data_IF_875727347408
#
_entry.id   IF_875727347408
#
_cell.length_a   1.000
_cell.length_b   1.000
_cell.length_c   1.000
_cell.angle_alpha   90.00
_cell.angle_beta   90.00
_cell.angle_gamma   90.00
#
_symmetry.space_group_name_H-M   'P 1'
#
loop_
_entity.id
_entity.type
_entity.pdbx_description
1 polymer ?
#
# COMPACT_ATOMS: atom_id res chain seq x y z
N UNK A 1 -56.06 51.67 -36.60
CA UNK A 1 -54.55 51.28 -37.44
C UNK A 1 -53.50 51.62 -36.51
N UNK A 2 -53.14 50.12 -35.30
CA UNK A 2 -52.40 50.45 -34.40
C UNK A 2 -51.20 49.54 -34.60
N UNK A 3 -49.86 49.97 -34.01
CA UNK A 3 -49.03 49.04 -33.92
C UNK A 3 -47.43 49.65 -34.94
N UNK A 4 -46.97 50.29 -34.61
CA UNK A 4 -45.78 51.00 -33.88
C UNK A 4 -45.16 50.09 -32.65
N UNK A 5 -44.12 49.63 -32.83
CA UNK A 5 -42.99 49.54 -31.23
C UNK A 5 -43.29 48.21 -30.80
N UNK A 6 -42.48 47.70 -32.02
CA UNK A 6 -41.56 46.44 -31.21
C UNK A 6 -40.44 45.75 -32.30
N UNK A 7 -39.98 46.68 -33.27
CA UNK A 7 -38.64 46.64 -33.64
C UNK A 7 -37.20 47.39 -33.38
N UNK A 8 -36.92 47.38 -32.03
CA UNK A 8 -35.11 47.51 -32.18
C UNK A 8 -34.91 47.33 -30.68
N UNK A 9 -34.76 46.12 -30.48
CA UNK A 9 -33.85 45.06 -28.76
C UNK A 9 -33.60 44.04 -29.50
N UNK A 10 -32.94 44.03 -30.91
CA UNK A 10 -31.90 42.77 -30.48
C UNK A 10 -30.65 42.82 -31.38
N UNK A 11 -29.82 43.65 -30.48
CA UNK A 11 -28.11 43.91 -31.40
C UNK A 11 -27.46 44.03 -29.76
N UNK A 12 -27.28 43.04 -28.83
CA UNK A 12 -26.55 43.46 -27.97
C UNK A 12 -26.50 42.29 -26.51
N UNK A 13 -26.67 41.19 -27.20
CA UNK A 13 -26.11 40.02 -26.27
C UNK A 13 -24.42 39.79 -26.36
N UNK A 14 -23.62 40.50 -25.59
CA UNK A 14 -22.40 39.99 -25.41
C UNK A 14 -22.59 39.29 -25.17
N UNK A 15 -21.81 37.90 -25.29
CA UNK A 15 -21.43 36.36 -24.94
C UNK A 15 -20.57 36.62 -23.56
N UNK A 16 -21.34 37.12 -22.45
CA UNK A 16 -20.44 36.68 -21.06
C UNK A 16 -19.69 35.47 -21.50
N UNK A 17 -18.78 35.28 -21.00
CA UNK A 17 -17.84 34.13 -21.23
C UNK A 17 -17.80 33.78 -20.14
N UNK A 18 -18.48 32.39 -20.46
CA UNK A 18 -18.63 31.37 -18.68
C UNK A 18 -17.42 31.83 -17.86
N UNK A 19 -17.41 31.67 -16.46
CA UNK A 19 -16.12 31.59 -16.05
C UNK A 19 -15.74 29.76 -16.44
N UNK A 20 -14.49 29.98 -16.56
CA UNK A 20 -13.81 29.08 -17.07
C UNK A 20 -14.33 28.07 -15.80
N UNK A 21 -14.42 26.64 -16.32
CA UNK A 21 -14.71 25.92 -14.86
C UNK A 21 -13.07 25.23 -14.49
N UNK A 22 -13.04 25.62 -13.08
CA UNK A 22 -11.58 25.14 -12.46
C UNK A 22 -10.79 24.23 -12.89
N UNK A 23 -10.15 24.07 -13.65
CA UNK A 23 -9.44 22.96 -14.20
C UNK A 23 -9.24 21.96 -13.17
N UNK A 24 -9.54 20.64 -13.15
CA UNK A 24 -9.47 20.04 -12.19
C UNK A 24 -7.69 19.70 -11.59
N UNK A 25 -7.28 19.93 -10.59
CA UNK A 25 -6.00 19.80 -10.58
C UNK A 25 -5.32 18.51 -10.70
N UNK A 26 -4.07 19.10 -11.30
CA UNK A 26 -3.42 18.00 -12.42
C UNK A 26 -2.79 17.26 -11.30
N UNK A 27 -2.73 15.52 -12.27
CA UNK A 27 -2.66 14.53 -11.09
C UNK A 27 -1.34 14.82 -10.44
N UNK A 28 -0.71 14.37 -9.34
CA UNK A 28 0.12 14.69 -8.78
C UNK A 28 1.16 14.20 -9.52
N UNK A 29 2.79 14.08 -9.75
CA UNK A 29 2.99 13.51 -10.19
C UNK A 29 3.39 12.18 -9.29
N UNK A 30 3.76 11.26 -10.39
CA UNK A 30 3.94 9.65 -10.06
C UNK A 30 4.63 9.84 -9.25
N UNK A 31 5.39 9.14 -8.37
CA UNK A 31 6.58 8.92 -7.25
C UNK A 31 7.22 7.87 -7.70
N UNK A 32 8.21 7.69 -8.73
CA UNK A 32 9.05 6.79 -9.98
C UNK A 32 10.19 6.19 -8.78
N UNK A 33 10.47 6.94 -8.38
CA UNK A 33 11.28 6.23 -6.87
C UNK A 33 10.88 4.99 -5.82
N UNK A 34 9.70 5.26 -5.38
CA UNK A 34 8.90 4.23 -4.95
C UNK A 34 8.78 3.04 -5.87
N UNK A 35 8.42 3.49 -7.29
CA UNK A 35 8.05 1.97 -7.94
C UNK A 35 9.49 1.45 -8.76
N UNK A 36 10.81 2.30 -8.20
CA UNK A 36 12.02 1.82 -8.92
C UNK A 36 11.99 0.72 -7.50
N UNK A 37 12.00 1.09 -6.44
CA UNK A 37 12.12 0.43 -5.09
C UNK A 37 11.42 -0.65 -5.05
N UNK A 38 9.79 -0.64 -5.87
CA UNK A 38 9.49 -1.89 -5.21
C UNK A 38 9.65 -3.31 -6.29
N UNK A 39 10.06 -2.54 -7.76
CA UNK A 39 10.54 -3.35 -9.12
C UNK A 39 11.78 -3.49 -8.74
N UNK A 40 12.90 -3.09 -7.95
CA UNK A 40 13.93 -4.18 -7.25
C UNK A 40 13.67 -5.13 -6.46
N UNK A 41 12.59 -4.74 -5.24
CA UNK A 41 12.71 -5.51 -4.52
C UNK A 41 11.88 -6.66 -4.72
N UNK A 42 11.19 -6.45 -5.53
CA UNK A 42 10.28 -7.87 -6.43
C UNK A 42 11.26 -8.93 -6.79
N UNK A 43 12.23 -8.30 -7.71
CA UNK A 43 13.22 -9.28 -8.12
C UNK A 43 14.68 -9.61 -7.28
N UNK A 44 14.68 -8.74 -6.26
CA UNK A 44 15.60 -9.92 -4.96
C UNK A 44 14.61 -10.77 -4.49
N UNK A 45 13.40 -10.66 -3.96
CA UNK A 45 12.61 -11.56 -3.51
C UNK A 45 12.35 -13.07 -4.59
N UNK A 46 12.31 -12.61 -6.16
CA UNK A 46 12.30 -13.66 -6.89
C UNK A 46 13.73 -14.78 -6.94
N UNK A 47 14.86 -13.79 -6.79
CA UNK A 47 16.10 -13.90 -6.62
C UNK A 47 16.07 -15.33 -5.53
N UNK A 48 15.67 -14.83 -4.10
CA UNK A 48 15.46 -15.18 -3.44
C UNK A 48 15.06 -16.81 -3.33
N UNK A 49 13.53 -16.85 -3.53
CA UNK A 49 13.62 -18.09 -4.08
C UNK A 49 13.64 -19.15 -5.19
N UNK A 50 14.63 -18.77 -6.07
CA UNK A 50 14.94 -19.61 -7.09
C UNK A 50 16.16 -19.93 -6.63
N UNK A 51 17.08 -19.28 -5.78
CA UNK A 51 18.40 -20.00 -5.24
C UNK A 51 18.48 -21.20 -4.60
N UNK A 52 17.07 -21.62 -3.39
CA UNK A 52 16.82 -22.71 -3.36
C UNK A 52 16.61 -23.92 -4.88
N UNK A 53 16.44 -23.54 -5.70
CA UNK A 53 16.34 -24.48 -7.30
C UNK A 53 17.19 -24.21 -7.57
N UNK A 54 18.35 -23.64 -7.86
CA UNK A 54 19.31 -23.89 -8.67
C UNK A 54 20.37 -23.70 -7.78
N UNK A 55 20.62 -22.75 -7.16
CA UNK A 55 21.91 -22.44 -6.46
C UNK A 55 21.93 -23.10 -4.94
N UNK A 56 21.59 -23.83 -4.78
CA UNK A 56 21.63 -24.18 -3.10
C UNK A 56 22.76 -23.77 -2.28
N UNK A 57 23.67 -24.09 -2.72
CA UNK A 57 25.26 -23.87 -2.24
C UNK A 57 24.96 -22.28 -1.58
N UNK A 58 24.47 -21.29 -2.87
CA UNK A 58 25.33 -20.01 -2.59
C UNK A 58 23.90 -19.62 -1.68
N UNK A 59 22.72 -20.22 -1.95
CA UNK A 59 21.61 -20.16 -0.47
C UNK A 59 22.45 -20.52 0.55
N UNK A 60 23.16 -21.68 0.71
CA UNK A 60 23.55 -22.28 2.33
C UNK A 60 24.56 -21.48 2.56
N UNK A 61 25.50 -20.94 1.66
CA UNK A 61 26.73 -19.91 2.48
C UNK A 61 25.94 -18.33 2.59
N UNK A 62 25.46 -17.64 1.65
CA UNK A 62 25.04 -16.77 2.26
C UNK A 62 24.13 -16.29 2.80
N UNK A 63 22.81 -17.39 2.73
CA UNK A 63 21.74 -17.30 4.15
C UNK A 63 22.07 -17.38 5.46
N UNK A 64 23.16 -17.47 5.72
CA UNK A 64 23.80 -17.24 6.97
C UNK A 64 24.54 -15.91 7.66
N UNK A 65 24.54 -15.08 6.50
CA UNK A 65 24.65 -13.99 6.69
C UNK A 65 23.83 -13.19 5.96
N UNK A 66 22.99 -13.40 5.22
CA UNK A 66 21.91 -12.02 4.29
C UNK A 66 20.77 -12.91 3.91
N UNK A 67 19.71 -12.24 4.42
CA UNK A 67 18.85 -13.21 3.88
C UNK A 67 17.75 -12.05 2.59
N UNK A 68 17.78 -12.56 1.14
CA UNK A 68 17.13 -11.34 0.58
C UNK A 68 16.02 -11.35 0.90
N UNK A 69 15.10 -12.62 0.56
CA UNK A 69 13.68 -12.52 1.13
C UNK A 69 13.36 -11.64 1.87
N UNK A 70 13.51 -11.72 3.29
CA UNK A 70 13.35 -10.49 4.10
C UNK A 70 13.80 -9.06 3.96
N UNK A 71 14.75 -8.62 3.28
CA UNK A 71 15.05 -7.63 2.50
C UNK A 71 13.96 -7.03 1.48
N UNK A 72 13.67 -7.58 0.64
CA UNK A 72 12.68 -7.89 -0.31
C UNK A 72 11.64 -6.79 0.11
N UNK A 73 10.98 -8.06 1.57
CA UNK A 73 9.69 -7.75 2.00
C UNK A 73 9.90 -6.60 2.77
N UNK A 74 10.77 -6.12 3.25
CA UNK A 74 10.92 -5.08 4.20
C UNK A 74 11.19 -3.61 3.29
N UNK A 75 11.56 -3.70 2.31
CA UNK A 75 11.42 -2.61 1.53
C UNK A 75 10.08 -2.56 0.88
N UNK A 76 9.09 -3.66 0.66
CA UNK A 76 7.87 -3.37 0.35
C UNK A 76 7.33 -2.39 1.31
N UNK A 77 7.32 -2.97 2.85
CA UNK A 77 6.35 -2.61 3.78
C UNK A 77 7.02 -0.97 3.86
N UNK A 78 8.27 -0.82 3.85
CA UNK A 78 8.77 0.75 4.18
C UNK A 78 7.68 1.41 2.69
N UNK A 79 7.62 1.06 1.49
CA UNK A 79 7.01 1.35 0.67
C UNK A 79 5.65 1.46 0.68
N UNK A 80 5.18 0.79 1.59
CA UNK A 80 3.73 0.78 1.80
C UNK A 80 3.19 1.22 3.06
N UNK A 81 3.97 2.01 3.69
CA UNK A 81 3.77 2.48 4.44
C UNK A 81 3.77 3.81 4.23
N UNK A 82 4.69 4.21 3.70
CA UNK A 82 4.70 5.76 2.96
C UNK A 82 3.82 6.09 2.03
N UNK A 83 2.81 5.26 1.41
CA UNK A 83 2.16 5.48 0.29
C UNK A 83 0.38 5.23 0.71
N UNK A 84 0.29 4.32 1.42
CA UNK A 84 -1.02 4.56 1.76
C UNK A 84 -2.01 4.96 2.22
N UNK A 85 -1.49 5.43 3.91
CA UNK A 85 -2.34 6.46 4.54
C UNK A 85 -2.34 7.53 3.84
N UNK A 86 -1.21 8.46 2.84
CA UNK A 86 -1.77 8.90 1.87
C UNK A 86 -2.75 8.92 1.05
N UNK A 87 -3.07 7.88 0.32
CA UNK A 87 -4.28 7.43 -0.61
C UNK A 87 -5.36 7.58 -0.05
N UNK A 88 -5.03 7.18 1.20
CA UNK A 88 -6.58 7.82 2.23
C UNK A 88 -7.18 9.06 2.57
N UNK A 89 -6.38 9.69 3.31
CA UNK A 89 -5.71 11.34 3.02
C UNK A 89 -6.55 12.65 1.71
N UNK A 90 -6.07 11.83 0.56
CA UNK A 90 -6.26 12.75 -0.52
C UNK A 90 -7.93 12.34 -0.82
N UNK A 91 -8.10 11.25 -0.79
CA UNK A 91 -9.76 11.11 -1.16
C UNK A 91 -11.04 11.22 -0.31
N UNK A 92 -10.35 11.56 1.42
CA UNK A 92 -10.91 11.53 2.34
C UNK A 92 -12.40 10.83 2.07
N UNK A 93 -12.88 9.75 1.99
CA UNK A 93 -13.80 8.73 2.22
C UNK A 93 -12.98 7.54 2.33
N UNK A 94 -13.40 6.54 3.59
CA UNK A 94 -13.08 5.29 3.96
C UNK A 94 -13.60 4.05 2.59
N UNK A 95 -14.87 4.28 2.20
CA UNK A 95 -15.31 3.38 1.74
C UNK A 95 -14.82 3.51 0.28
N UNK A 96 -14.51 4.54 -0.34
CA UNK A 96 -13.50 4.95 -1.32
C UNK A 96 -12.31 4.46 -1.37
N UNK A 97 -11.78 4.13 -0.18
CA UNK A 97 -10.21 3.81 0.23
C UNK A 97 -10.47 2.21 -0.19
N UNK A 98 -11.44 1.60 0.72
CA UNK A 98 -11.46 0.26 0.51
C UNK A 98 -11.99 -0.17 -1.13
N UNK A 99 -12.62 0.00 -1.03
CA UNK A 99 -13.30 0.23 -3.16
C UNK A 99 -11.77 -0.13 -4.10
N UNK A 100 -10.83 0.89 -3.70
CA UNK A 100 -9.61 0.84 -4.65
C UNK A 100 -8.50 -0.16 -4.38
N UNK A 101 -8.89 -0.75 -2.88
CA UNK A 101 -7.71 -1.87 -2.33
C UNK A 101 -8.18 -3.07 -2.54
N UNK A 102 -9.41 -3.01 -2.95
CA UNK A 102 -10.39 -4.62 -3.37
C UNK A 102 -9.70 -4.47 -4.65
N UNK A 103 -10.05 -3.79 -5.16
CA UNK A 103 -9.80 -3.87 -7.10
C UNK A 103 -8.37 -3.43 -7.29
N UNK A 104 -7.86 -3.23 -6.20
CA UNK A 104 -6.07 -3.65 -6.36
C UNK A 104 -5.52 -5.07 -6.36
N UNK A 105 -5.78 -5.28 -4.89
CA UNK A 105 -5.59 -6.67 -4.60
C UNK A 105 -6.45 -7.86 -4.95
N UNK A 106 -7.46 -8.25 -4.71
CA UNK A 106 -8.46 -9.51 -4.90
C UNK A 106 -7.91 -9.72 -6.32
N UNK A 107 -8.05 -9.19 -7.38
CA UNK A 107 -8.77 -9.63 -8.46
C UNK A 107 -6.87 -10.80 -8.99
N UNK A 108 -6.37 -9.84 -8.61
CA UNK A 108 -4.93 -11.06 -9.16
C UNK A 108 -4.57 -12.03 -7.89
N UNK A 109 -4.73 -11.15 -6.79
CA UNK A 109 -4.75 -12.53 -5.96
C UNK A 109 -5.82 -13.91 -6.09
N UNK A 110 -6.69 -13.95 -6.33
CA UNK A 110 -7.82 -15.08 -7.13
C UNK A 110 -7.14 -15.88 -8.07
N UNK A 111 -6.60 -15.46 -9.03
CA UNK A 111 -5.87 -15.62 -10.38
C UNK A 111 -4.79 -16.73 -9.68
N UNK A 112 -3.50 -15.92 -8.77
CA UNK A 112 -2.58 -16.68 -8.01
C UNK A 112 -3.44 -17.64 -6.87
N UNK A 113 -4.30 -17.54 -6.18
CA UNK A 113 -5.06 -18.92 -5.29
C UNK A 113 -5.52 -19.61 -6.03
N UNK A 114 -6.06 -19.29 -7.39
CA UNK A 114 -6.62 -20.90 -7.98
C UNK A 114 -5.60 -21.66 -8.91
N UNK A 115 -4.66 -20.69 -9.29
CA UNK A 115 -3.51 -21.11 -9.53
C UNK A 115 -2.36 -22.30 -8.86
N UNK A 116 -2.30 -21.61 -7.87
CA UNK A 116 -1.82 -22.32 -6.73
C UNK A 116 -2.46 -23.86 -5.93
N UNK A 117 -3.79 -23.63 -6.01
CA UNK A 117 -4.58 -24.79 -5.67
C UNK A 117 -4.49 -25.61 -6.39
N UNK A 118 -4.59 -25.68 -7.81
CA UNK A 118 -4.70 -26.35 -9.01
C UNK A 118 -3.33 -27.09 -9.11
N UNK A 119 -2.48 -26.45 -8.78
CA UNK A 119 -0.88 -26.93 -8.99
C UNK A 119 -1.16 -27.87 -7.56
N UNK A 120 -1.57 -27.65 -6.53
CA UNK A 120 -1.49 -28.30 -5.27
C UNK A 120 -2.21 -29.55 -5.37
N UNK A 121 -3.36 -29.59 -6.10
CA UNK A 121 -4.29 -30.88 -6.57
C UNK A 121 -3.65 -32.09 -7.62
N UNK A 122 -3.34 -31.01 -8.85
CA UNK A 122 -2.21 -31.52 -9.45
C UNK A 122 -0.77 -32.25 -9.10
N UNK A 123 -0.77 -32.32 -7.71
CA UNK A 123 0.87 -32.66 -7.32
C UNK A 123 1.85 -32.28 -7.82
N UNK A 124 1.53 -30.39 -8.41
CA UNK A 124 2.67 -29.69 -9.16
C UNK A 124 4.12 -29.22 -7.87
N UNK A 125 3.55 -29.33 -6.92
CA UNK A 125 4.30 -29.10 -5.35
C UNK A 125 4.47 -29.84 -4.44
N UNK A 126 5.24 -30.22 -3.70
CA UNK A 126 4.54 -30.50 -2.20
C UNK A 126 3.10 -30.93 -2.07
N UNK A 127 2.89 -32.08 -1.46
CA UNK A 127 1.28 -32.15 -1.61
C UNK A 127 0.83 -30.95 -0.32
N UNK A 128 -0.63 -30.11 -0.91
CA UNK A 128 -1.36 -29.23 -0.33
C UNK A 128 -1.57 -29.50 1.36
N UNK A 129 -1.19 -28.43 1.84
CA UNK A 129 -1.18 -28.80 3.16
C UNK A 129 -1.81 -29.41 3.52
N UNK A 130 -2.16 -30.33 4.71
CA UNK A 130 -3.07 -30.80 5.16
C UNK A 130 -4.41 -30.39 5.65
N UNK A 131 -4.05 -28.81 6.70
CA UNK A 131 -5.04 -28.42 7.17
C UNK A 131 -5.93 -27.97 5.60
N UNK A 132 -5.63 -27.62 4.26
CA UNK A 132 -6.06 -27.26 3.30
C UNK A 132 -6.98 -28.26 2.74
N UNK A 133 -6.45 -29.55 3.18
CA UNK A 133 -7.38 -30.57 2.39
C UNK A 133 -8.63 -31.08 3.49
N UNK A 134 -8.29 -30.66 4.75
CA UNK A 134 -8.74 -31.81 5.74
C UNK A 134 -10.19 -30.18 5.55
N UNK A 135 -9.94 -29.34 5.40
CA UNK A 135 -11.10 -28.01 5.87
C UNK A 135 -10.71 -26.89 4.77
N UNK A 136 -11.42 -27.59 3.54
CA UNK A 136 -11.53 -26.77 2.50
C UNK A 136 -12.10 -25.66 2.34
N UNK A 137 -13.77 -25.54 3.41
CA UNK A 137 -14.68 -24.21 3.51
C UNK A 137 -13.71 -23.41 4.13
N UNK A 138 -12.89 -23.53 5.65
CA UNK A 138 -11.98 -22.61 6.43
C UNK A 138 -11.30 -22.15 5.90
N UNK A 139 -10.61 -23.01 5.58
CA UNK A 139 -9.43 -22.54 4.34
C UNK A 139 -9.27 -21.42 3.61
N UNK A 140 -10.46 -21.73 2.75
CA UNK A 140 -10.97 -20.85 1.71
C UNK A 140 -11.54 -19.46 2.31
N UNK A 141 -12.15 -19.22 3.75
CA UNK A 141 -12.89 -17.97 4.56
C UNK A 141 -11.44 -17.26 4.97
N UNK A 142 -10.64 -18.08 5.62
CA UNK A 142 -9.43 -17.74 5.91
C UNK A 142 -8.48 -16.91 4.78
N UNK A 143 -8.43 -17.51 3.80
CA UNK A 143 -8.09 -16.93 2.45
C UNK A 143 -8.82 -15.57 1.96
N UNK A 144 -9.85 -15.48 2.07
CA UNK A 144 -10.94 -14.99 1.56
C UNK A 144 -10.77 -13.14 2.64
N UNK A 145 -10.36 -13.11 4.09
CA UNK A 145 -9.76 -12.46 4.76
C UNK A 145 -8.64 -11.62 4.20
N UNK A 146 -7.59 -12.69 3.77
CA UNK A 146 -6.59 -12.07 3.48
C UNK A 146 -5.19 -12.32 5.01
N UNK A 147 -6.27 -12.61 5.97
CA UNK A 147 -5.36 -13.05 7.11
C UNK A 147 -5.31 -13.94 7.52
N UNK A 148 -5.11 -15.27 6.84
CA UNK A 148 -4.86 -16.74 6.78
C UNK A 148 -3.60 -16.78 7.87
N UNK A 149 -2.62 -16.28 7.67
CA UNK A 149 -1.09 -16.36 8.46
C UNK A 149 -1.54 -16.10 9.50
N UNK A 150 -2.06 -14.75 10.10
CA UNK A 150 -2.77 -14.64 11.86
C UNK A 150 -3.48 -15.54 12.27
N UNK A 151 -4.53 -16.28 11.20
CA UNK A 151 -5.34 -17.40 11.76
C UNK A 151 -4.78 -18.56 11.50
N UNK A 152 -3.67 -18.77 11.75
CA UNK A 152 -2.82 -20.26 11.60
C UNK A 152 -3.18 -21.34 10.23
N UNK A 153 -3.43 -20.39 9.52
CA UNK A 153 -3.96 -21.35 8.24
C UNK A 153 -2.78 -21.12 7.40
N UNK A 154 -2.16 -21.84 6.57
CA UNK A 154 -1.02 -22.14 5.93
C UNK A 154 -1.45 -21.46 4.39
N UNK A 155 -0.59 -20.14 3.98
CA UNK A 155 -0.93 -20.11 2.48
C UNK A 155 -0.74 -21.16 1.53
N UNK A 156 -2.08 -20.57 0.57
CA UNK A 156 -1.84 -21.34 -0.55
C UNK A 156 -0.50 -21.36 -1.63
N UNK A 157 -0.44 -20.06 -1.30
CA UNK A 157 0.44 -19.66 -2.71
C UNK A 157 2.15 -19.04 -1.26
N UNK A 158 2.97 -19.29 -0.94
CA UNK A 158 3.71 -18.93 0.42
C UNK A 158 3.69 -17.49 0.49
N UNK A 159 4.02 -16.80 -0.25
CA UNK A 159 4.47 -15.38 -0.55
C UNK A 159 2.71 -14.45 0.12
N UNK A 160 1.36 -14.74 0.21
CA UNK A 160 0.53 -14.47 0.66
C UNK A 160 0.77 -14.10 2.13
N UNK A 161 1.42 -14.49 2.73
CA UNK A 161 1.68 -14.28 4.73
C UNK A 161 1.57 -12.76 4.58
N UNK A 162 2.77 -12.13 3.62
CA UNK A 162 3.29 -10.21 3.61
C UNK A 162 1.84 -9.81 3.06
N UNK A 163 1.01 -10.40 2.48
CA UNK A 163 -0.39 -9.69 2.19
C UNK A 163 -1.50 -9.44 3.66
N UNK A 164 -1.46 -10.46 4.64
CA UNK A 164 -1.81 -10.62 5.53
C UNK A 164 -1.78 -8.98 6.35
N UNK A 165 -0.17 -9.01 6.82
CA UNK A 165 0.05 -8.08 7.67
C UNK A 165 0.35 -6.55 7.03
N UNK A 166 -0.22 -6.19 5.31
CA UNK A 166 -0.35 -5.41 4.90
C UNK A 166 -1.91 -4.70 5.02
N UNK A 167 -2.66 -6.06 4.87
CA UNK A 167 -4.23 -5.58 5.52
C UNK A 167 -4.40 -5.55 6.74
N UNK A 168 -3.70 -5.92 7.78
CA UNK A 168 -3.71 -5.01 9.16
C UNK A 168 -3.45 -4.04 9.01
N UNK A 169 -2.49 -3.64 8.30
CA UNK A 169 -1.91 -1.79 8.24
C UNK A 169 -3.23 -1.17 7.85
N UNK A 170 -4.06 -1.76 6.67
CA UNK A 170 -5.07 -1.31 6.03
C UNK A 170 -6.36 -0.71 6.95
N UNK A 171 -6.49 -1.69 8.28
CA UNK A 171 -7.38 -1.92 9.46
C UNK A 171 -7.27 -0.23 10.33
N UNK A 172 -5.77 -0.74 10.12
CA UNK A 172 -5.20 0.19 11.94
C UNK A 172 -5.52 1.44 10.91
N UNK A 173 -4.65 1.24 9.95
CA UNK A 173 -4.91 3.14 9.43
C UNK A 173 -6.45 3.82 9.06
N UNK A 174 -7.61 2.92 8.64
CA UNK A 174 -8.20 3.27 8.57
C UNK A 174 -8.88 3.31 9.98
N UNK A 175 -8.85 2.90 10.91
CA UNK A 175 -9.43 3.22 12.36
C UNK A 175 -8.95 4.68 12.84
N UNK A 176 -7.56 4.83 12.57
CA UNK A 176 -6.97 5.97 13.27
C UNK A 176 -7.63 7.20 12.34
N UNK A 177 -7.77 7.12 10.82
CA UNK A 177 -8.18 8.11 10.28
C UNK A 177 -9.81 8.52 10.71
N UNK A 178 -10.68 7.37 10.85
CA UNK A 178 -12.00 7.28 11.52
C UNK A 178 -12.04 8.02 12.92
N UNK A 179 -11.21 7.67 13.86
CA UNK A 179 -10.67 8.25 14.87
C UNK A 179 -10.43 9.76 14.97
N UNK A 180 -10.07 10.72 13.66
CA UNK A 180 -9.72 11.93 13.68
C UNK A 180 -7.63 12.06 14.02
N UNK A 181 -7.32 10.65 13.95
CA UNK A 181 -6.14 10.79 15.08
C UNK A 181 -5.12 10.94 14.21
N UNK A 182 -5.03 12.44 12.80
CA UNK A 182 -4.47 12.05 11.68
C UNK A 182 -2.85 12.35 11.77
N UNK A 183 -2.27 13.23 12.93
CA UNK A 183 -1.04 13.60 12.94
C UNK A 183 -0.16 12.91 14.04
N UNK A 184 -0.57 12.99 15.35
CA UNK A 184 -0.10 13.05 16.71
C UNK A 184 0.14 11.34 16.77
N UNK A 185 -1.34 10.76 16.73
CA UNK A 185 -0.79 9.16 16.27
C UNK A 185 -0.44 8.10 16.00
N UNK A 186 0.15 9.04 14.71
CA UNK A 186 0.97 8.02 13.44
C UNK A 186 2.49 8.22 14.18
N UNK A 187 2.84 8.92 14.91
CA UNK A 187 4.14 8.87 15.76
C UNK A 187 4.41 7.90 17.30
N UNK A 188 2.65 8.10 17.94
CA UNK A 188 2.53 7.15 19.16
C UNK A 188 2.01 5.77 19.18
N UNK A 189 1.60 5.52 18.06
CA UNK A 189 1.52 4.29 16.98
C UNK A 189 3.23 3.77 16.66
N UNK A 190 3.49 4.01 16.33
CA UNK A 190 5.53 3.97 15.81
C UNK A 190 5.75 3.93 16.82
N UNK A 191 5.89 4.03 18.21
CA UNK A 191 6.36 4.20 18.93
C UNK A 191 5.98 3.14 20.24
N UNK A 192 4.68 2.89 19.87
CA UNK A 192 3.90 1.78 20.53
C UNK A 192 4.25 0.36 20.06
N UNK A 193 3.94 -0.13 18.74
CA UNK A 193 4.69 -0.45 18.12
C UNK A 193 6.25 -1.51 18.27
N UNK A 194 7.27 -0.26 17.97
CA UNK A 194 8.44 -0.39 18.58
C UNK A 194 8.28 -0.96 20.41
N UNK A 195 7.77 -0.35 20.95
CA UNK A 195 8.18 -0.79 22.27
C UNK A 195 7.40 -1.94 22.30
N UNK A 196 6.30 -2.66 21.51
CA UNK A 196 5.87 -3.55 21.75
C UNK A 196 6.56 -4.81 21.13
N UNK A 197 7.64 -4.72 20.82
CA UNK A 197 8.79 -5.60 20.06
C UNK A 197 9.56 -5.46 21.43
N UNK A 198 9.54 -5.15 21.74
CA UNK A 198 10.54 -5.54 23.29
C UNK A 198 10.10 -6.53 24.19
N UNK A 199 8.39 -6.54 24.08
CA UNK A 199 7.95 -7.99 24.71
C UNK A 199 7.12 -8.72 24.15
N UNK A 200 7.11 -8.29 22.48
CA UNK A 200 6.26 -9.42 21.49
C UNK A 200 7.02 -10.96 21.59
N UNK A 201 8.29 -11.01 21.82
CA UNK A 201 8.99 -12.69 21.84
C UNK A 201 8.21 -13.59 23.11
N UNK A 202 7.70 -12.58 24.33
CA UNK A 202 7.17 -13.36 25.46
C UNK A 202 5.21 -13.42 24.86
N UNK A 203 4.66 -13.18 23.50
CA UNK A 203 3.22 -13.36 23.75
C UNK A 203 3.65 -14.45 22.98
N UNK A 204 2.02 -15.98 23.29
CA UNK A 204 2.13 -16.86 22.45
C UNK A 204 1.82 -16.86 21.35
N UNK A 205 2.71 -17.42 20.43
CA UNK A 205 1.97 -16.99 18.89
C UNK A 205 1.10 -18.12 18.60
N UNK A 206 -0.15 -18.36 17.47
CA UNK A 206 -0.88 -18.84 17.71
C UNK A 206 -2.21 -19.51 18.64
N UNK A 207 -1.75 -18.43 19.63
CA UNK A 207 -2.82 -18.99 21.06
C UNK A 207 -3.72 -19.09 21.33
N UNK A 208 -5.08 -18.29 19.90
CA UNK A 208 -6.26 -18.17 20.16
C UNK A 208 -7.00 -19.28 19.11
N UNK A 209 -5.46 -19.90 18.13
CA UNK A 209 -6.62 -21.06 17.43
C UNK A 209 -6.02 -22.44 18.21
N UNK A 210 -4.96 -22.07 19.10
CA UNK A 210 -4.64 -23.39 20.03
C UNK A 210 -5.75 -23.61 20.98
N UNK A 211 -6.81 -22.48 21.24
CA UNK A 211 -7.30 -22.60 22.43
C UNK A 211 -8.80 -22.62 22.23
N UNK A 212 -8.78 -21.84 21.42
CA UNK A 212 -10.28 -21.79 20.67
C UNK A 212 -10.99 -22.88 19.18
N UNK A 213 -9.46 -23.33 18.48
CA UNK A 213 -9.85 -23.77 17.76
C UNK A 213 -9.07 -22.97 16.41
N UNK A 214 -9.01 -23.79 15.30
CA UNK A 214 -8.38 -22.52 13.97
C UNK A 214 -9.96 -21.87 13.08
N UNK A 215 -10.87 -22.91 13.32
CA UNK A 215 -12.34 -22.87 12.86
C UNK A 215 -12.92 -21.71 13.44
N UNK A 216 -13.21 -21.71 14.57
CA UNK A 216 -13.46 -21.00 15.58
C UNK A 216 -13.01 -19.40 14.91
N UNK A 217 -11.85 -19.33 15.12
CA UNK A 217 -11.14 -18.31 14.96
C UNK A 217 -11.50 -17.10 13.88
N UNK A 218 -11.46 -18.40 12.85
CA UNK A 218 -11.68 -17.79 11.42
C UNK A 218 -13.20 -17.06 11.43
N UNK A 219 -13.83 -18.26 11.84
CA UNK A 219 -15.44 -17.46 11.21
C UNK A 219 -15.61 -16.09 11.90
N UNK A 220 -15.03 -16.27 13.44
CA UNK A 220 -15.55 -14.87 14.28
C UNK A 220 -14.65 -13.45 13.69
N UNK A 221 -13.52 -13.68 12.93
CA UNK A 221 -12.42 -13.06 12.38
C UNK A 221 -13.33 -12.39 11.14
N UNK A 222 -13.93 -13.53 10.00
CA UNK A 222 -14.39 -13.32 9.02
C UNK A 222 -16.18 -12.16 9.25
N UNK A 223 -16.77 -12.57 10.58
CA UNK A 223 -18.11 -11.92 11.27
C UNK A 223 -17.75 -10.26 11.40
N UNK A 224 -16.53 -10.34 11.94
CA UNK A 224 -16.17 -9.17 13.03
C UNK A 224 -15.49 -8.26 11.49
N UNK A 225 -14.75 -8.68 10.67
CA UNK A 225 -14.97 -7.64 9.48
C UNK A 225 -15.91 -7.68 8.71
N UNK A 226 -16.96 -8.69 8.66
CA UNK A 226 -18.20 -8.34 7.68
C UNK A 226 -18.81 -6.94 8.59
N UNK A 227 -19.04 -7.30 9.34
CA UNK A 227 -19.67 -6.20 10.50
C UNK A 227 -18.87 -4.76 10.44
N UNK A 228 -17.57 -4.82 10.16
CA UNK A 228 -16.62 -3.27 10.54
C UNK A 228 -17.12 -3.00 8.84
N UNK A 229 -17.38 -4.02 7.89
CA UNK A 229 -17.41 -3.47 6.69
C UNK A 229 -18.88 -2.65 6.12
N UNK A 230 -19.36 -3.38 6.86
CA UNK A 230 -21.14 -2.86 7.11
C UNK A 230 -21.14 -1.82 7.95
N UNK A 231 -20.50 -1.19 8.78
CA UNK A 231 -20.18 -0.14 9.29
C UNK A 231 -19.24 1.08 8.24
N UNK A 232 -19.06 0.83 7.49
CA UNK A 232 -18.59 1.95 6.59
C UNK A 232 -19.42 2.34 5.58
N UNK A 233 -20.83 2.27 5.63
CA UNK A 233 -21.46 2.42 4.79
C UNK A 233 -22.65 3.48 6.49
N UNK A 234 -22.14 3.38 7.59
CA UNK A 234 -23.03 4.28 8.90
C UNK A 234 -21.71 5.55 8.59
N UNK A 235 -22.71 5.95 9.64
CA UNK A 235 -21.81 7.60 9.65
C UNK A 235 -21.47 7.44 11.20
N UNK A 236 -20.98 8.59 11.82
CA UNK A 236 -20.84 8.67 13.48
C UNK A 236 -19.97 7.59 14.03
N UNK A 237 -20.84 7.69 15.26
CA UNK A 237 -20.59 6.42 16.43
C UNK A 237 -20.34 5.18 15.18
N UNK A 238 -21.13 4.76 14.98
CA UNK A 238 -21.55 3.05 13.84
C UNK A 238 -19.92 2.93 13.23
N UNK A 239 -19.31 4.07 12.98
CA UNK A 239 -18.36 3.81 11.99
C UNK A 239 -16.93 3.70 12.21
N UNK A 240 -16.81 4.30 13.59
CA UNK A 240 -15.65 4.63 14.55
C UNK A 240 -15.89 2.78 15.55
N UNK A 241 -16.92 2.56 15.96
CA UNK A 241 -17.14 1.13 16.48
C UNK A 241 -16.78 0.16 15.49
N UNK A 242 -17.48 -0.03 14.78
CA UNK A 242 -16.81 -1.12 13.49
C UNK A 242 -15.39 -0.94 13.16
N UNK A 243 -15.05 0.31 12.73
CA UNK A 243 -13.67 0.28 12.72
C UNK A 243 -12.53 0.06 13.69
N UNK A 244 -12.81 0.70 15.01
CA UNK A 244 -12.30 -0.12 15.96
C UNK A 244 -12.25 -1.21 16.22
N UNK A 245 -13.00 -1.97 16.24
CA UNK A 245 -13.38 -3.25 16.61
C UNK A 245 -12.25 -4.75 15.54
N UNK A 246 -12.41 -3.88 14.18
CA UNK A 246 -11.32 -4.35 13.49
C UNK A 246 -10.18 -3.75 13.67
N UNK A 247 -9.58 -3.01 13.96
CA UNK A 247 -8.22 -2.59 14.57
C UNK A 247 -8.07 -3.25 15.82
N UNK A 248 -8.53 -3.57 16.91
CA UNK A 248 -8.80 -4.70 18.32
C UNK A 248 -8.55 -5.93 17.28
N UNK A 249 -9.41 -6.35 16.84
CA UNK A 249 -9.39 -7.46 15.80
C UNK A 249 -7.63 -8.18 15.38
N UNK A 250 -7.00 -6.65 14.76
CA UNK A 250 -5.77 -7.01 13.88
C UNK A 250 -4.98 -6.95 15.22
N UNK A 251 -4.72 -6.20 16.14
CA UNK A 251 -3.92 -6.23 17.09
C UNK A 251 -4.36 -7.73 18.37
N UNK A 252 -5.30 -8.28 18.45
CA UNK A 252 -5.29 -8.58 19.14
C UNK A 252 -4.38 -10.51 18.37
N UNK A 253 -4.97 -10.77 16.78
CA UNK A 253 -4.10 -11.18 15.92
C UNK A 253 -2.99 -11.50 15.81
N UNK A 254 -2.39 -10.30 15.96
CA UNK A 254 -1.20 -9.63 15.41
C UNK A 254 0.05 -10.54 16.69
N UNK A 255 -0.83 -10.47 17.95
CA UNK A 255 0.09 -10.11 19.49
C UNK A 255 -0.07 -11.61 19.54
N UNK A 256 -1.13 -12.51 19.92
CA UNK A 256 -1.44 -13.56 20.11
C UNK A 256 -1.64 -14.95 19.27
N UNK A 257 -1.90 -14.71 18.16
CA UNK A 257 -2.16 -15.58 17.25
C UNK A 257 -1.46 -15.69 15.69
N UNK A 258 -0.31 -14.59 15.34
CA UNK A 258 0.17 -14.90 14.19
C UNK A 258 1.13 -16.25 14.01
N UNK A 259 0.95 -16.71 12.61
CA UNK A 259 1.83 -18.04 12.58
C UNK A 259 3.18 -17.31 12.90
N UNK A 260 4.10 -16.27 11.72
CA UNK A 260 5.16 -16.17 11.97
C UNK A 260 6.02 -15.38 13.76
N UNK A 261 5.20 -15.48 14.24
CA UNK A 261 5.62 -14.92 16.09
C UNK A 261 5.21 -13.74 16.17
N UNK A 262 5.02 -13.42 17.25
CA UNK A 262 4.26 -11.58 17.62
C UNK A 262 5.29 -10.64 17.44
N UNK A 263 6.82 -10.86 18.04
CA UNK A 263 7.46 -10.03 17.60
C UNK A 263 8.00 -9.56 15.79
N UNK A 264 8.15 -10.42 15.29
CA UNK A 264 8.33 -10.43 13.83
C UNK A 264 6.79 -9.42 12.96
N UNK A 265 6.07 -9.88 13.63
CA UNK A 265 4.54 -9.58 13.27
C UNK A 265 4.75 -7.66 13.59
N UNK A 266 5.37 -7.69 14.56
CA UNK A 266 5.18 -5.95 15.42
C UNK A 266 6.53 -5.17 14.99
N UNK A 267 7.44 -6.25 14.49
CA UNK A 267 8.48 -5.24 13.61
C UNK A 267 7.92 -4.94 12.04
N UNK A 268 7.52 -5.60 11.23
CA UNK A 268 7.28 -5.29 10.04
C UNK A 268 5.91 -4.44 10.08
N UNK A 269 4.92 -4.17 11.40
CA UNK A 269 4.10 -3.47 11.58
C UNK A 269 4.63 -1.89 11.71
N UNK A 270 5.50 -1.93 12.47
CA UNK A 270 6.76 -0.87 13.09
C UNK A 270 7.37 -0.40 11.77
N UNK A 271 7.88 -1.39 10.86
CA UNK A 271 8.39 -0.89 9.62
C UNK A 271 7.24 -0.36 8.67
N UNK A 272 6.17 -0.53 8.64
CA UNK A 272 5.21 0.40 7.94
C UNK A 272 4.66 1.55 8.37
N UNK A 273 4.49 1.80 9.59
CA UNK A 273 4.02 2.90 10.25
C UNK A 273 5.46 4.02 10.21
N UNK A 274 6.55 3.37 10.37
CA UNK A 274 8.22 4.26 9.68
C UNK A 274 8.05 4.46 8.93
N UNK A 275 7.93 4.36 7.40
CA UNK A 275 7.08 4.30 6.17
C UNK A 275 6.22 5.52 6.16
N UNK A 276 5.11 5.69 6.96
CA UNK A 276 4.03 6.79 7.23
C UNK A 276 5.02 7.77 7.64
N UNK A 277 5.72 8.01 8.81
CA UNK A 277 6.68 8.89 9.41
C UNK A 277 7.56 9.52 8.73
N UNK A 278 8.20 8.92 7.91
CA UNK A 278 9.36 9.26 7.08
C UNK A 278 8.08 10.36 5.90
N UNK A 279 7.41 9.48 5.17
CA UNK A 279 6.04 10.88 4.20
C UNK A 279 5.86 12.16 4.74
N UNK A 280 4.98 11.87 6.52
CA UNK A 280 5.05 12.98 6.78
C UNK A 280 6.07 14.46 7.04
N UNK A 281 7.22 13.87 7.60
CA UNK A 281 8.56 14.40 7.12
C UNK A 281 9.10 14.98 5.88
N UNK A 282 9.12 14.48 4.76
CA UNK A 282 9.02 14.49 3.92
C UNK A 282 7.73 15.82 3.52
N UNK A 283 6.59 15.77 3.91
CA UNK A 283 5.47 17.03 3.66
C UNK A 283 5.64 18.11 4.60
N UNK A 284 6.73 18.21 5.62
CA UNK A 284 6.76 19.04 6.83
C UNK A 284 5.59 18.89 7.60
N UNK A 285 4.69 17.82 7.40
CA UNK A 285 3.82 17.51 8.48
C UNK A 285 3.99 17.51 10.06
N UNK A 286 5.34 16.52 10.38
CA UNK A 286 5.84 16.39 11.71
C UNK A 286 7.45 16.97 11.49
N UNK A 287 8.04 17.11 12.59
CA UNK A 287 9.59 17.72 12.68
C UNK A 287 10.26 16.94 13.20
N UNK A 288 11.49 16.78 12.51
CA UNK A 288 12.37 15.51 12.91
C UNK A 288 12.57 15.64 14.43
N UNK A 289 12.59 16.49 15.83
CA UNK A 289 12.99 16.88 16.56
C UNK A 289 11.85 16.29 17.71
N UNK A 290 10.69 15.66 17.01
CA UNK A 290 9.43 14.63 17.87
C UNK A 290 9.62 13.52 17.65
N UNK A 291 9.73 13.14 16.17
CA UNK A 291 9.74 12.06 15.73
C UNK A 291 11.12 10.84 15.02
N UNK A 292 12.07 11.85 15.65
CA UNK A 292 13.06 11.03 14.30
C UNK A 292 13.56 10.04 15.45
N UNK A 293 13.36 9.99 16.97
CA UNK A 293 13.68 9.13 17.83
C UNK A 293 12.95 7.53 17.44
N UNK A 294 12.01 7.67 17.65
CA UNK A 294 10.83 6.88 17.18
C UNK A 294 11.82 5.98 15.87
N UNK A 295 11.95 6.34 14.78
CA UNK A 295 12.21 5.98 13.61
C UNK A 295 13.56 5.44 13.44
N UNK A 296 14.54 5.93 14.46
CA UNK A 296 15.82 5.04 14.79
C UNK A 296 15.21 3.96 15.71
N UNK A 297 14.48 4.33 16.66
CA UNK A 297 14.26 2.66 17.53
C UNK A 297 13.97 2.04 16.91
N UNK A 298 13.00 1.95 15.49
CA UNK A 298 12.32 0.68 14.88
C UNK A 298 13.75 -0.45 14.18
N UNK A 299 14.55 -0.06 13.56
CA UNK A 299 15.59 -0.69 12.86
C UNK A 299 16.16 -1.32 14.37
N UNK A 300 16.78 -0.98 15.32
CA UNK A 300 17.39 -0.57 16.30
C UNK A 300 16.39 -2.00 17.29
N UNK A 301 15.14 -1.66 17.58
CA UNK A 301 14.34 -2.27 18.08
C UNK A 301 14.02 -3.80 17.44
N UNK A 302 13.71 -3.96 16.54
CA UNK A 302 13.88 -5.04 15.40
C UNK A 302 14.97 -6.11 15.04
N UNK A 303 16.10 -5.35 15.29
CA UNK A 303 17.84 -6.37 15.26
C UNK A 303 17.49 -6.62 17.15
N UNK A 304 17.84 -6.13 17.90
CA UNK A 304 17.57 -6.08 19.67
C UNK A 304 16.58 -7.55 19.48
N UNK A 305 15.13 -7.61 19.63
CA UNK A 305 14.35 -8.31 19.40
C UNK A 305 14.71 -9.80 18.35
N UNK A 306 15.18 -9.54 17.56
CA UNK A 306 15.17 -11.08 16.89
C UNK A 306 16.87 -11.98 17.64
N UNK A 307 17.81 -10.91 18.24
CA UNK A 307 18.47 -11.37 19.34
C UNK A 307 18.12 -11.92 20.62
N UNK A 308 17.40 -11.30 20.90
CA UNK A 308 16.60 -11.76 22.55
C UNK A 308 15.68 -13.15 22.55
N UNK A 309 15.01 -13.24 20.88
CA UNK A 309 14.05 -13.96 20.91
C UNK A 309 14.20 -15.02 19.97
N UNK A 310 15.33 -14.89 19.09
CA UNK A 310 15.38 -15.80 17.66
C UNK A 310 14.19 -15.69 16.68
N UNK A 311 14.14 -17.10 16.15
CA UNK A 311 12.91 -17.19 15.10
C UNK A 311 11.61 -17.93 15.86
N UNK A 312 11.74 -18.42 16.87
CA UNK A 312 10.58 -18.61 17.74
C UNK A 312 9.76 -19.56 17.07
N UNK A 313 10.65 -20.59 16.90
CA UNK A 313 9.82 -21.93 16.07
C UNK A 313 10.52 -23.46 16.56
N UNK A 314 11.53 -22.98 17.51
CA UNK A 314 12.80 -24.46 18.05
C UNK A 314 13.30 -24.75 17.26
N UNK A 315 14.32 -23.98 16.11
CA UNK A 315 14.92 -24.16 15.35
C UNK A 315 16.24 -24.60 15.64
N UNK A 316 17.06 -25.69 15.29
CA UNK A 316 18.65 -25.82 15.71
C UNK A 316 19.11 -24.38 15.88
N UNK A 317 19.96 -24.52 17.16
CA UNK A 317 20.42 -23.20 17.21
C UNK A 317 21.69 -22.41 16.34
N UNK A 318 22.68 -23.63 15.23
CA UNK A 318 22.91 -22.95 14.21
C UNK A 318 22.04 -22.43 13.27
N UNK A 319 20.68 -22.99 12.77
CA UNK A 319 20.20 -22.34 11.87
C UNK A 319 18.91 -20.80 12.22
N UNK A 320 18.68 -20.90 13.91
CA UNK A 320 18.47 -20.08 14.36
C UNK A 320 19.52 -18.60 14.47
N UNK A 321 20.68 -18.88 14.96
CA UNK A 321 21.56 -18.32 14.62
C UNK A 321 21.67 -17.17 13.49
N UNK A 322 21.53 -18.21 12.04
CA UNK A 322 21.77 -17.63 10.79
C UNK A 322 20.63 -17.14 10.63
N UNK A 323 19.39 -17.25 10.97
CA UNK A 323 17.96 -16.77 11.05
C UNK A 323 18.23 -15.09 11.62
N UNK A 324 19.12 -15.12 12.96
CA UNK A 324 18.95 -13.86 13.18
C UNK A 324 19.89 -12.52 13.07
N UNK A 325 21.13 -13.23 12.03
CA UNK A 325 21.92 -12.55 11.78
C UNK A 325 21.40 -12.29 9.81
N UNK A 326 20.61 -13.10 9.47
CA UNK A 326 20.09 -12.71 7.94
C UNK A 326 19.15 -11.72 8.65
N UNK A 327 18.21 -11.84 9.55
CA UNK A 327 16.97 -10.76 9.73
C UNK A 327 17.94 -9.50 9.95
N UNK A 328 18.61 -9.37 11.17
CA UNK A 328 19.32 -7.98 11.51
C UNK A 328 20.07 -7.25 10.09
N UNK A 329 20.94 -8.05 9.25
CA UNK A 329 21.45 -7.90 7.73
C UNK A 329 20.35 -7.00 7.14
N UNK A 330 19.47 -7.76 6.78
CA UNK A 330 18.08 -7.83 5.82
C UNK A 330 17.34 -6.23 6.59
N UNK A 331 17.14 -5.89 7.75
CA UNK A 331 16.30 -5.02 8.11
C UNK A 331 17.24 -4.04 8.49
N UNK A 332 18.96 -3.82 8.39
CA UNK A 332 19.62 -2.56 7.70
C UNK A 332 20.09 -2.47 6.90
N UNK A 333 20.10 -3.33 6.08
CA UNK A 333 19.87 -2.96 4.92
C UNK A 333 18.66 -2.74 4.16
N UNK A 334 17.18 -3.00 4.30
CA UNK A 334 16.38 -2.52 3.53
C UNK A 334 16.09 -0.72 4.13
N UNK A 335 16.02 -0.82 5.52
CA UNK A 335 16.26 0.48 5.89
C UNK A 335 17.18 1.36 5.35
N UNK A 336 18.44 1.52 5.06
CA UNK A 336 19.02 1.70 4.82
C UNK A 336 19.30 2.04 2.90
N UNK A 337 18.76 1.22 2.24
CA UNK A 337 18.18 1.37 0.81
C UNK A 337 17.04 2.44 0.65
N UNK A 338 16.02 2.29 1.49
CA UNK A 338 15.20 3.06 1.58
C UNK A 338 15.26 4.89 1.88
N UNK A 339 16.44 4.80 2.58
CA UNK A 339 16.63 5.92 3.14
C UNK A 339 17.24 7.00 1.58
N UNK A 340 18.55 5.65 1.43
CA UNK A 340 19.33 6.12 0.61
C UNK A 340 18.74 6.28 -1.19
N UNK A 341 17.70 5.54 -1.32
CA UNK A 341 16.54 5.62 -2.53
C UNK A 341 15.78 7.47 -2.36
N UNK A 342 15.47 7.47 -0.68
CA UNK A 342 14.62 8.67 -0.21
C UNK A 342 15.40 9.80 -0.78
N UNK A 343 16.46 9.88 -0.19
CA UNK A 343 17.80 10.95 -1.11
C UNK A 343 17.37 11.06 -2.30
N UNK A 344 16.90 10.74 -3.11
CA UNK A 344 16.94 10.41 -4.37
C UNK A 344 15.16 10.38 -5.05
N UNK A 345 14.79 10.83 -4.56
CA UNK A 345 13.72 10.99 -4.38
C UNK A 345 12.99 12.08 -5.69
N UNK A 346 13.94 13.49 -5.68
CA UNK A 346 13.30 14.11 -6.58
C UNK A 346 13.60 13.92 -8.37
N UNK A 347 14.95 13.26 -8.27
CA UNK A 347 15.51 12.93 -9.43
C UNK A 347 14.49 12.21 -10.36
N UNK A 348 14.91 12.64 -11.94
CA UNK A 348 14.03 10.96 -12.75
C UNK A 348 14.78 9.89 -12.24
N UNK A 349 13.81 8.77 -12.77
CA UNK A 349 14.42 7.32 -12.57
C UNK A 349 14.24 6.62 -14.09
N UNK A 350 14.83 5.15 -13.95
CA UNK A 350 15.23 4.81 -15.10
C UNK A 350 13.93 4.18 -15.20
N UNK A 351 13.01 4.23 -16.88
CA UNK A 351 12.49 3.88 -16.73
C UNK A 351 11.49 2.29 -16.94
N UNK A 352 12.69 1.67 -16.74
CA UNK A 352 12.84 0.13 -16.64
C UNK A 352 12.26 -0.28 -15.85
N UNK A 353 13.02 0.34 -14.59
CA UNK A 353 12.75 0.08 -13.01
C UNK A 353 11.30 0.64 -12.55
N UNK A 354 10.94 1.73 -12.98
CA UNK A 354 9.49 2.11 -12.88
C UNK A 354 8.44 1.22 -13.19
N UNK A 355 8.80 0.76 -14.46
CA UNK A 355 7.72 -0.14 -15.15
C UNK A 355 7.88 -1.44 -14.62
N UNK A 356 8.88 -2.32 -13.88
CA UNK A 356 8.92 -3.13 -13.12
C UNK A 356 8.11 -2.67 -11.71
N UNK A 357 8.31 -1.65 -10.79
CA UNK A 357 7.23 -1.23 -10.07
C UNK A 357 5.86 -1.34 -10.21
N UNK A 358 5.66 -0.81 -11.79
CA UNK A 358 4.17 -1.21 -12.22
C UNK A 358 3.26 -2.57 -11.84
N UNK A 359 4.63 -3.23 -12.85
CA UNK A 359 3.73 -4.73 -12.39
C UNK A 359 4.36 -5.41 -11.29
N UNK A 360 4.93 -4.80 -10.60
CA UNK A 360 5.93 -5.72 -9.31
C UNK A 360 4.51 -6.06 -8.45
N UNK A 361 3.44 -6.02 -8.25
CA UNK A 361 2.57 -7.12 -7.48
C UNK A 361 2.30 -8.45 -8.34
N UNK A 362 2.35 -7.96 -10.09
CA UNK A 362 1.92 -9.50 -10.84
C UNK A 362 3.47 -10.71 -10.44
N UNK A 363 4.53 -9.52 -10.16
CA UNK A 363 5.45 -10.43 -10.43
C UNK A 363 5.96 -10.85 -8.70
N UNK A 364 5.60 -10.63 -7.63
CA UNK A 364 5.74 -11.10 -6.34
C UNK A 364 4.50 -12.28 -6.21
N UNK A 365 3.36 -11.73 -6.78
CA UNK A 365 1.96 -12.62 -6.79
C UNK A 365 2.14 -14.60 -7.66
N UNK A 366 2.65 -14.05 -8.37
CA UNK A 366 3.33 -15.14 -9.52
C UNK A 366 4.45 -15.89 -9.87
N UNK A 367 5.34 -15.56 -9.15
CA UNK A 367 7.27 -16.14 -9.10
C UNK A 367 7.09 -17.15 -8.26
N UNK A 368 6.39 -17.34 -7.34
CA UNK A 368 6.32 -19.09 -6.86
C UNK A 368 5.74 -20.12 -7.32
N UNK A 369 4.39 -20.01 -8.47
CA UNK A 369 4.13 -20.54 -9.53
C UNK A 369 4.77 -21.12 -10.05
N UNK A 370 5.98 -20.47 -10.64
CA UNK A 370 7.29 -20.37 -12.17
C UNK A 370 7.89 -20.84 -10.98
N UNK A 371 8.54 -20.54 -9.85
CA UNK A 371 9.44 -21.11 -9.14
C UNK A 371 9.40 -22.90 -8.77
N UNK A 372 7.94 -22.61 -8.33
CA UNK A 372 7.60 -24.49 -8.42
C UNK A 372 7.85 -25.28 -9.06
N UNK A 373 7.33 -24.96 -10.67
CA UNK A 373 7.31 -25.38 -11.93
C UNK A 373 8.86 -25.80 -11.78
N UNK A 374 9.57 -24.95 -11.99
CA UNK A 374 11.54 -25.04 -12.16
C UNK A 374 11.65 -25.70 -10.78
N UNK A 375 11.44 -26.16 -9.96
CA UNK A 375 11.95 -26.94 -8.58
C UNK A 375 11.08 -28.80 -8.94
N UNK A 376 10.14 -28.60 -9.81
CA UNK A 376 9.93 -29.65 -9.91
C UNK A 376 10.35 -30.63 -11.20
N UNK A 377 11.47 -29.85 -12.11
CA UNK A 377 12.08 -29.90 -13.08
C UNK A 377 13.55 -29.89 -12.68
N UNK A 378 14.37 -29.50 -11.85
CA UNK A 378 15.56 -29.71 -11.13
C UNK A 378 15.25 -29.83 -9.60
N UNK A 379 14.96 -31.29 -9.62
CA UNK A 379 14.71 -31.96 -8.11
C UNK A 379 16.28 -32.03 -7.93
N UNK A 380 17.49 -32.78 -8.29
CA UNK A 380 18.69 -32.59 -8.62
C UNK A 380 19.82 -31.42 -8.99
N UNK A 381 19.64 -30.30 -8.64
CA UNK A 381 20.28 -29.40 -9.09
C UNK A 381 21.98 -29.81 -9.77
N UNK A 382 22.86 -30.74 -8.82
CA UNK A 382 23.67 -31.21 -9.15
C UNK A 382 24.26 -31.20 -9.99
N UNK A 383 22.88 -32.05 -11.11
CA UNK A 383 23.43 -32.44 -12.19
C UNK A 383 23.23 -31.63 -13.20
N UNK A 384 23.20 -30.67 -13.33
CA UNK A 384 22.78 -29.35 -14.39
C UNK A 384 24.60 -28.53 -14.10
N UNK A 385 25.02 -27.93 -15.14
CA UNK A 385 26.23 -27.32 -14.87
C UNK A 385 25.72 -26.02 -14.68
N UNK A 386 26.76 -25.09 -14.12
CA UNK A 386 26.31 -23.50 -14.10
C UNK A 386 26.02 -23.01 -15.07
N UNK A 387 26.34 -22.98 -16.28
CA UNK A 387 25.42 -22.14 -17.53
C UNK A 387 24.01 -23.10 -17.81
N UNK A 388 23.86 -24.24 -17.59
CA UNK A 388 22.72 -24.41 -17.41
C UNK A 388 21.86 -24.02 -16.52
N UNK A 389 21.92 -23.82 -15.21
CA UNK A 389 21.15 -23.36 -14.13
C UNK A 389 21.01 -21.55 -14.29
N UNK A 390 22.09 -21.12 -15.34
CA UNK A 390 22.57 -19.75 -15.50
C UNK A 390 21.07 -19.25 -16.30
N UNK A 391 21.08 -20.17 -17.64
CA UNK A 391 20.12 -20.19 -18.30
C UNK A 391 18.64 -20.57 -18.03
N UNK A 392 18.26 -21.47 -17.27
CA UNK A 392 17.44 -21.23 -16.20
C UNK A 392 17.20 -20.01 -15.47
N UNK A 393 17.94 -19.91 -15.14
CA UNK A 393 17.21 -18.55 -14.16
C UNK A 393 17.24 -17.30 -14.99
N UNK A 394 17.73 -17.26 -15.73
CA UNK A 394 17.46 -16.31 -17.16
C UNK A 394 15.49 -16.60 -17.94
N UNK A 395 15.08 -17.53 -18.09
CA UNK A 395 14.15 -18.21 -18.44
C UNK A 395 12.94 -18.14 -17.60
N UNK A 396 13.40 -18.39 -16.17
CA UNK A 396 12.43 -18.46 -14.97
C UNK A 396 12.06 -17.04 -15.17
N UNK A 397 13.04 -15.99 -15.45
CA UNK A 397 12.81 -14.31 -14.84
C UNK A 397 11.63 -13.62 -15.67
N UNK A 398 12.25 -14.69 -17.24
CA UNK A 398 11.90 -13.90 -18.44
C UNK A 398 10.00 -14.64 -18.25
N UNK A 399 10.09 -15.73 -17.53
CA UNK A 399 8.48 -16.27 -18.08
C UNK A 399 7.55 -15.35 -16.61
N UNK A 400 8.16 -15.47 -15.61
CA UNK A 400 7.94 -14.53 -14.38
C UNK A 400 7.21 -12.94 -15.02
N UNK A 401 8.30 -12.31 -16.12
CA UNK A 401 7.87 -10.88 -16.15
C UNK A 401 7.16 -11.36 -17.19
N UNK A 402 6.78 -11.90 -17.97
CA UNK A 402 6.03 -12.22 -19.35
C UNK A 402 4.58 -12.59 -18.76
N UNK A 403 4.30 -13.43 -17.83
CA UNK A 403 3.29 -13.68 -17.08
C UNK A 403 2.71 -12.12 -16.55
N UNK A 404 4.14 -11.34 -15.64
CA UNK A 404 3.32 -10.65 -14.87
C UNK A 404 2.94 -9.12 -15.93
N UNK A 405 3.44 -8.62 -16.51
CA UNK A 405 2.89 -7.78 -17.78
C UNK A 405 2.11 -8.26 -18.67
N UNK A 406 1.62 -10.06 -18.69
CA UNK A 406 0.34 -9.95 -19.27
C UNK A 406 -1.07 -10.17 -18.11
N UNK A 407 -0.90 -10.28 -17.13
CA UNK A 407 -1.59 -10.22 -15.77
C UNK A 407 -2.14 -9.42 -15.53
N UNK A 408 -1.09 -8.25 -15.61
CA UNK A 408 -0.97 -6.78 -15.16
C UNK A 408 -1.92 -5.91 -15.97
N UNK A 409 -2.22 -6.15 -17.20
CA UNK A 409 -2.61 -5.67 -18.80
C UNK A 409 -4.03 -6.16 -18.31
N UNK A 410 -4.36 -7.62 -18.63
CA UNK A 410 -5.72 -8.01 -18.52
C UNK A 410 -6.61 -8.30 -17.26
N UNK A 411 -6.01 -8.19 -16.33
CA UNK A 411 -6.32 -8.13 -14.89
C UNK A 411 -6.63 -7.14 -13.91
N UNK A 412 -5.00 -6.89 -13.24
CA UNK A 412 -4.94 -5.79 -12.46
C UNK A 412 -5.42 -4.46 -13.25
N UNK A 413 -5.15 -3.84 -14.18
CA UNK A 413 -5.39 -2.40 -14.90
C UNK A 413 -6.44 -2.16 -15.22
N UNK A 414 -7.37 -3.41 -15.47
CA UNK A 414 -8.84 -3.24 -15.98
C UNK A 414 -9.43 -3.14 -14.46
N UNK A 415 -8.97 -3.89 -13.60
CA UNK A 415 -9.69 -3.78 -12.24
C UNK A 415 -9.76 -2.65 -11.38
N UNK A 416 -8.18 -2.11 -11.65
CA UNK A 416 -8.16 -0.72 -10.65
C UNK A 416 -8.86 0.12 -11.65
N UNK A 417 -8.85 0.22 -12.79
CA UNK A 417 -9.78 1.38 -13.54
C UNK A 417 -11.16 1.43 -12.97
N UNK A 418 -11.93 0.00 -13.19
CA UNK A 418 -13.03 -0.40 -12.61
C UNK A 418 -13.13 0.42 -11.13
N UNK A 419 -12.38 0.18 -10.17
CA UNK A 419 -12.37 0.67 -8.75
C UNK A 419 -12.25 1.86 -8.79
N UNK A 420 -11.33 2.77 -9.42
CA UNK A 420 -11.44 3.59 -9.18
C UNK A 420 -12.85 4.70 -9.73
N UNK A 421 -13.22 4.14 -11.11
CA UNK A 421 -14.71 4.50 -11.46
C UNK A 421 -16.17 4.77 -10.43
N UNK A 422 -15.69 3.25 -9.32
CA UNK A 422 -16.77 2.84 -8.28
C UNK A 422 -16.52 3.83 -7.09
N UNK A 423 -15.11 4.35 -6.88
CA UNK A 423 -15.20 5.05 -5.64
C UNK A 423 -15.25 6.46 -6.02
N UNK A 424 -15.13 6.52 -7.46
CA UNK A 424 -16.13 8.37 -7.87
C UNK A 424 -17.29 8.61 -7.45
N UNK A 425 -18.02 7.41 -7.71
CA UNK A 425 -19.29 7.53 -7.46
C UNK A 425 -19.92 7.45 -5.98
N UNK A 426 -19.45 6.72 -5.55
CA UNK A 426 -19.16 6.90 -3.83
C UNK A 426 -18.73 8.20 -3.14
N UNK A 427 -17.65 8.35 -3.76
CA UNK A 427 -17.85 10.29 -3.37
C UNK A 427 -18.56 11.45 -3.43
N UNK A 428 -19.05 10.78 -4.05
CA UNK A 428 -20.27 12.09 -5.20
C UNK A 428 -21.71 11.94 -4.34
N UNK A 429 -22.06 10.56 -4.13
CA UNK A 429 -23.18 10.48 -3.68
C UNK A 429 -23.42 10.97 -1.58
N UNK A 430 -21.96 11.02 -1.20
CA UNK A 430 -21.84 11.75 0.09
C UNK A 430 -21.84 13.06 0.45
N UNK A 431 -21.30 13.89 -1.16
CA UNK A 431 -21.47 15.11 -1.15
C UNK A 431 -23.15 16.05 -1.20
N UNK A 432 -23.82 15.22 -2.22
CA UNK A 432 -25.21 15.37 -2.40
C UNK A 432 -25.99 15.40 -1.41
N UNK A 433 -25.85 14.31 -0.61
CA UNK A 433 -26.43 14.03 1.10
C UNK A 433 -26.05 15.19 2.10
N UNK A 434 -24.51 15.63 2.21
CA UNK A 434 -24.54 16.49 2.67
C UNK A 434 -24.99 17.97 2.64
N UNK A 435 -25.22 18.52 1.24
CA UNK A 435 -26.17 19.43 0.66
C UNK A 435 -27.42 19.76 0.98
N UNK A 436 -28.02 18.59 1.23
CA UNK A 436 -29.14 18.45 1.42
C UNK A 436 -29.70 18.57 3.02
N UNK A 437 -28.61 17.91 3.33
CA UNK A 437 -29.00 17.78 5.19
C UNK A 437 -28.58 18.36 5.74
N UNK A 438 -28.16 19.63 5.11
CA UNK A 438 -27.54 21.10 6.07
C UNK A 438 -28.02 22.83 5.08
N UNK A 439 -29.46 21.94 4.49
CA UNK A 439 -30.31 23.04 4.61
C UNK A 439 -30.22 24.12 5.49
N UNK A 440 -29.94 25.30 5.44
CA UNK A 440 -30.63 26.06 6.77
C UNK A 440 -31.95 26.57 6.13
N UNK A 441 -32.99 26.29 7.45
CA UNK A 441 -34.07 26.94 7.99
C UNK A 441 -34.03 28.54 7.37
N UNK A 442 -34.48 28.78 6.45
CA UNK A 442 -34.86 30.32 6.42
C UNK A 442 -33.74 31.53 6.18
N UNK A 443 -32.93 31.60 5.71
CA UNK A 443 -32.58 32.73 5.28
C UNK A 443 -32.75 32.89 3.64
N UNK A 444 -34.02 34.08 3.13
CA UNK A 444 -34.25 34.98 2.23
C UNK A 444 -32.67 35.18 1.60
N UNK A 445 -32.56 34.86 0.05
CA UNK A 445 -30.88 35.44 -0.68
C UNK A 445 -31.10 36.68 -0.81
N UNK A 446 -29.61 37.13 0.08
CA UNK A 446 -29.35 38.50 0.00
C UNK A 446 -29.93 39.71 -1.05
N UNK A 447 -30.77 40.13 -1.47
CA UNK A 447 -30.89 40.89 -2.54
C UNK A 447 -29.29 41.92 -3.14
N UNK A 448 -30.07 42.15 -4.10
CA UNK A 448 -28.40 42.10 -5.49
C UNK A 448 -27.96 43.28 -4.32
N UNK A 449 -26.72 43.56 -4.29
CA UNK A 449 -26.10 44.75 -4.10
C UNK A 449 -26.19 45.95 -4.91
N UNK A 450 -26.54 47.21 -4.33
CA UNK A 450 -26.48 48.14 -6.02
C UNK A 450 -25.12 48.38 -6.85
N UNK A 451 -25.11 48.39 -8.24
CA UNK A 451 -24.08 48.25 -8.86
C UNK A 451 -23.18 49.18 -8.42
N UNK A 452 -21.73 48.97 -8.19
CA UNK A 452 -20.86 50.25 -8.15
C UNK A 452 -20.91 50.79 -9.44
N UNK A 453 -20.82 52.28 -9.25
CA UNK A 453 -20.40 53.11 -10.34
C UNK A 453 -19.01 52.29 -11.14
N UNK A 454 -18.55 52.18 -12.25
CA UNK A 454 -17.55 51.95 -12.87
C UNK A 454 -16.58 53.07 -12.46
N UNK A 455 -14.96 53.06 -12.38
CA UNK A 455 -14.49 54.34 -11.73
C UNK A 455 -14.24 54.74 -13.86
N UNK A 456 -14.09 55.90 -14.03
CA UNK A 456 -13.96 56.99 -15.35
C UNK A 456 -12.26 55.66 -15.54
N UNK A 457 -12.27 55.83 -17.29
CA UNK A 457 -11.42 55.54 -18.02
C UNK A 457 -10.25 56.84 -18.26
N UNK A 458 -8.44 55.90 -17.53
CA UNK A 458 -7.85 56.99 -17.64
C UNK A 458 -7.72 58.10 -18.75
N UNK A 459 -7.25 59.14 -18.40
CA UNK A 459 -7.07 59.90 -19.67
C UNK A 459 -5.83 59.48 -20.56
N UNK A 460 -6.01 59.62 -21.75
CA UNK A 460 -5.11 59.12 -22.69
C UNK A 460 -3.62 60.13 -23.10
N UNK A 461 -2.49 59.59 -22.87
CA UNK A 461 -1.65 60.56 -22.92
C UNK A 461 -1.58 61.42 -24.06
N UNK A 462 -1.87 63.16 -23.81
CA UNK A 462 -1.90 63.99 -25.00
C UNK A 462 0.05 63.78 -25.69
N UNK A 463 0.06 63.78 -27.35
CA UNK A 463 0.84 64.38 -28.03
C UNK A 463 1.53 65.50 -27.58
N UNK A 464 3.00 65.70 -27.34
CA UNK A 464 3.96 65.96 -27.13
C UNK A 464 4.44 67.07 -28.71
N UNK A 465 3.95 67.84 -29.01
CA UNK A 465 4.28 68.78 -30.05
C UNK A 465 5.90 68.97 -29.69
N UNK A 466 6.89 69.09 -31.02
CA UNK A 466 8.27 69.61 -30.59
C UNK A 466 8.30 70.93 -31.18
N UNK A 467 9.11 71.75 -30.22
CA UNK A 467 9.49 73.03 -30.56
C UNK A 467 9.77 74.13 -30.13
N UNK A 468 11.05 73.69 -30.25
CA UNK A 468 12.09 75.01 -30.30
C UNK A 468 14.03 74.40 -29.86
N UNK A 469 14.18 74.00 -30.55
CA UNK A 469 15.60 74.47 -30.41
C UNK A 469 16.59 75.40 -31.48
N UNK A 470 16.99 76.24 -29.52
CA UNK A 470 17.52 77.73 -30.50
C UNK A 470 19.06 76.95 -30.67
N UNK A 471 19.63 77.25 -31.63
CA UNK A 471 21.37 77.51 -32.07
C UNK A 471 21.50 78.98 -32.50
N UNK A 472 22.85 79.74 -31.78
CA UNK A 472 22.94 81.08 -32.44
C UNK A 472 23.82 81.23 -33.45
N UNK A 473 24.94 82.23 -33.70
CA UNK A 473 24.50 82.91 -35.12
C UNK A 473 25.10 82.32 -36.16
N UNK A 474 25.07 82.42 -37.29
CA UNK A 474 26.11 82.09 -38.19
C UNK A 474 25.19 82.45 -39.97
#
# INVERSE_FOLDING_TARGET
MFVDVVEKSRSGVREEALPARPQPPSPAPRQGWLDALRGMAALVVVFEHSLDALFPEVRAGAGQWFNFGHYGVLVFFLVSGYVVPVSLERRGSVGGFWINRVFRLYPLWFVAAAAGTVFGVQGVYTALPDQLADNPGISALAHLTMLQDLLQVVSVVNVFWTLSYEMVFYLLVTAMFAAGARRAGTTGMLAFAAAALTVGGLLPAGALSRGAGTAQVVVVTAVVLLAAAASLACRGRLRACGTAAAAVLALVLLGVNSRIGAWQSLAILATMFAGTVLHRLDRGQLRWKKSGWALVCVPVASIGAAWAFGPGWGMPDDQALAFTRGWSTAVAAAWATFLAARLLRHRPMPRALVWLGLISYSVYLLHPLAVQVLRRLTTDPGRFSLPERLGMAVLLLAVVLACSALTYRAVERPAQSLGRRLSRRAGSRTLTTETLTTGPAGVRPPGRPPLRRRPRPWPSPAAVRPGRSTRPPG
#
